data_IF_758805165470
#
_entry.id   IF_758805165470
#
_cell.length_a   1.000
_cell.length_b   1.000
_cell.length_c   1.000
_cell.angle_alpha   90.00
_cell.angle_beta   90.00
_cell.angle_gamma   90.00
#
_symmetry.space_group_name_H-M   'P 1'
#
loop_
_entity.id
_entity.type
_entity.pdbx_description
1 polymer ?
#
# COMPACT_ATOMS: atom_id res chain seq x y z
N UNK A 1 -62.09 18.35 9.84
CA UNK A 1 -61.99 18.16 8.75
C UNK A 1 -60.47 18.54 7.94
N UNK A 2 -59.28 17.88 7.90
CA UNK A 2 -58.25 18.08 7.92
C UNK A 2 -58.40 18.23 5.80
N UNK A 3 -58.07 19.29 5.97
CA UNK A 3 -58.16 19.75 4.64
C UNK A 3 -57.11 19.53 3.54
N UNK A 4 -56.58 18.14 3.00
CA UNK A 4 -55.56 17.89 2.58
C UNK A 4 -55.10 19.05 1.45
N UNK A 5 -53.95 19.59 1.65
CA UNK A 5 -53.99 20.39 -0.08
C UNK A 5 -52.78 19.55 -1.01
N UNK A 6 -53.70 19.36 -2.03
CA UNK A 6 -53.28 18.48 -2.92
C UNK A 6 -52.07 19.45 -3.47
N UNK A 7 -50.38 19.10 -3.46
CA UNK A 7 -49.78 19.71 -3.81
C UNK A 7 -49.54 19.40 -5.94
N UNK A 8 -49.50 20.02 -6.55
CA UNK A 8 -49.54 20.03 -7.67
C UNK A 8 -48.52 19.05 -8.00
N UNK A 9 -48.62 18.12 -9.50
CA UNK A 9 -47.33 17.52 -9.65
C UNK A 9 -45.93 18.72 -10.48
N UNK A 10 -46.40 19.40 -10.58
CA UNK A 10 -45.01 20.29 -10.49
C UNK A 10 -44.39 20.76 -9.46
N UNK A 11 -44.82 20.94 -8.68
CA UNK A 11 -44.54 21.02 -7.15
C UNK A 11 -43.62 19.80 -6.68
N UNK A 12 -44.31 18.58 -6.82
CA UNK A 12 -44.23 17.36 -6.34
C UNK A 12 -42.59 16.89 -7.33
N UNK A 13 -42.25 17.31 -8.58
CA UNK A 13 -41.31 16.88 -9.45
C UNK A 13 -39.99 18.09 -8.81
N UNK A 14 -40.30 19.00 -8.50
CA UNK A 14 -40.18 20.06 -8.05
C UNK A 14 -38.60 19.65 -6.65
N UNK A 15 -39.58 19.47 -5.95
CA UNK A 15 -39.33 18.82 -4.51
C UNK A 15 -38.43 17.75 -4.85
N UNK A 16 -38.59 16.67 -5.20
CA UNK A 16 -38.09 15.33 -5.93
C UNK A 16 -36.54 15.68 -6.39
N UNK A 17 -36.43 16.38 -7.52
CA UNK A 17 -35.29 17.17 -7.93
C UNK A 17 -34.31 17.86 -6.99
N UNK A 18 -35.02 18.83 -6.29
CA UNK A 18 -34.13 19.61 -5.44
C UNK A 18 -33.43 18.39 -4.24
N UNK A 19 -34.35 17.49 -3.72
CA UNK A 19 -33.70 16.31 -2.78
C UNK A 19 -32.71 15.69 -3.39
N UNK A 20 -32.79 15.08 -4.63
CA UNK A 20 -31.97 14.53 -5.70
C UNK A 20 -30.28 15.31 -5.73
N UNK A 21 -30.68 16.34 -5.83
CA UNK A 21 -29.67 17.56 -5.98
C UNK A 21 -28.65 17.57 -4.69
N UNK A 22 -29.41 17.45 -3.37
CA UNK A 22 -28.93 17.77 -1.81
C UNK A 22 -28.30 16.58 -1.86
N UNK A 23 -29.13 15.31 -1.89
CA UNK A 23 -28.15 13.70 -1.80
C UNK A 23 -27.16 13.79 -2.48
N UNK A 24 -27.14 14.31 -3.46
CA UNK A 24 -25.43 13.96 -4.24
C UNK A 24 -24.49 15.39 -3.68
N UNK A 25 -25.07 16.79 -3.27
CA UNK A 25 -23.97 17.42 -2.79
C UNK A 25 -23.91 17.05 -1.07
N UNK A 26 -24.46 16.33 -0.34
CA UNK A 26 -23.88 15.55 0.83
C UNK A 26 -23.00 13.80 0.76
N UNK A 27 -22.79 13.29 -0.49
CA UNK A 27 -22.13 12.31 -0.46
C UNK A 27 -20.71 12.54 -0.23
N UNK A 28 -20.38 11.63 0.97
CA UNK A 28 -19.27 11.86 1.29
C UNK A 28 -18.17 11.01 0.39
N UNK A 29 -17.23 12.64 -0.15
CA UNK A 29 -16.29 12.28 -0.44
C UNK A 29 -15.15 11.36 -0.10
N UNK A 30 -15.69 9.45 -1.15
CA UNK A 30 -14.33 8.91 -0.67
C UNK A 30 -12.95 9.36 -1.35
N UNK A 31 -12.14 9.93 -0.81
CA UNK A 31 -11.02 10.68 -1.00
C UNK A 31 -10.20 8.79 -0.77
N UNK A 32 -9.63 8.61 -2.25
CA UNK A 32 -8.70 7.40 -1.78
C UNK A 32 -7.73 7.75 -1.09
N UNK A 33 -7.63 6.99 0.43
CA UNK A 33 -6.76 7.06 1.02
C UNK A 33 -5.41 6.32 0.16
N UNK A 34 -4.61 7.56 -0.35
CA UNK A 34 -3.18 6.99 -0.74
C UNK A 34 -2.75 6.16 0.35
N UNK A 35 -2.74 4.82 0.34
CA UNK A 35 -2.03 4.06 0.93
C UNK A 35 -0.20 3.88 1.79
N UNK A 36 0.29 5.00 1.29
CA UNK A 36 1.85 5.61 0.81
C UNK A 36 1.49 6.67 2.16
N UNK A 37 0.63 7.30 2.91
CA UNK A 37 0.37 8.28 4.11
C UNK A 37 0.49 7.61 5.45
N UNK A 38 0.58 5.99 4.98
CA UNK A 38 0.46 4.87 6.26
C UNK A 38 1.74 4.92 6.70
N UNK A 39 2.66 4.95 5.82
CA UNK A 39 4.09 4.72 5.63
C UNK A 39 5.14 6.21 6.21
N UNK A 40 6.22 5.72 7.22
CA UNK A 40 7.48 6.87 7.13
C UNK A 40 8.45 6.50 6.33
N UNK A 41 8.83 7.45 5.38
CA UNK A 41 9.99 7.41 4.31
C UNK A 41 11.46 7.79 5.14
N UNK A 42 11.24 8.03 6.22
CA UNK A 42 12.27 8.29 6.97
C UNK A 42 12.77 6.86 8.29
N UNK A 43 12.09 6.49 8.47
CA UNK A 43 11.87 5.41 9.23
C UNK A 43 12.12 3.88 8.44
N UNK A 44 13.45 4.20 8.50
CA UNK A 44 14.11 2.92 6.87
C UNK A 44 14.27 1.86 7.94
N UNK A 45 13.56 0.81 7.41
CA UNK A 45 14.22 -0.70 7.97
C UNK A 45 14.87 -1.69 6.71
N UNK A 46 15.91 -2.72 7.11
CA UNK A 46 16.49 -3.24 6.40
C UNK A 46 16.34 -4.46 7.31
N UNK A 47 15.72 -5.90 6.89
CA UNK A 47 15.72 -7.41 7.21
C UNK A 47 16.34 -8.07 6.06
N UNK A 48 16.52 -9.11 6.87
CA UNK A 48 17.02 -10.24 6.33
C UNK A 48 16.12 -11.68 6.64
N UNK A 49 15.54 -12.42 5.87
CA UNK A 49 14.63 -13.44 6.31
C UNK A 49 14.04 -14.45 5.26
N UNK A 50 12.82 -15.26 6.01
CA UNK A 50 12.66 -16.38 4.78
C UNK A 50 11.20 -16.09 4.26
N UNK A 51 10.86 -15.86 2.95
CA UNK A 51 9.70 -15.92 2.57
C UNK A 51 8.88 -16.63 2.92
N UNK A 52 7.80 -16.51 3.41
CA UNK A 52 6.58 -17.36 3.88
C UNK A 52 5.06 -17.40 3.11
N UNK A 53 4.92 -15.82 2.28
CA UNK A 53 4.00 -15.53 1.30
C UNK A 53 4.36 -14.78 0.46
N UNK A 54 3.50 -14.62 -0.88
CA UNK A 54 3.59 -13.50 -1.79
C UNK A 54 1.85 -13.80 -1.84
N UNK A 55 1.68 -12.61 -1.22
CA UNK A 55 0.24 -12.12 -1.73
C UNK A 55 -0.21 -11.54 -3.03
N UNK A 56 -0.57 -11.88 -4.37
CA UNK A 56 -0.50 -11.36 -5.18
C UNK A 56 -1.99 -10.85 -5.62
N UNK A 57 -2.56 -9.85 -4.62
CA UNK A 57 -3.55 -9.13 -4.97
C UNK A 57 -3.80 -7.61 -5.13
N UNK A 58 -5.03 -7.15 -5.68
CA UNK A 58 -5.19 -5.82 -5.86
C UNK A 58 -5.43 -5.31 -4.93
N UNK A 59 -5.32 -4.00 -4.07
CA UNK A 59 -4.55 -2.84 -4.87
C UNK A 59 -3.00 -3.26 -4.59
N UNK A 60 -2.74 -3.39 -3.53
CA UNK A 60 -1.13 -4.06 -3.37
C UNK A 60 -0.91 -5.38 -3.11
N UNK A 61 -0.03 -5.93 -3.78
CA UNK A 61 0.43 -7.13 -3.63
C UNK A 61 1.34 -6.54 -2.01
N UNK A 62 1.65 -8.24 -1.18
CA UNK A 62 2.29 -8.29 -0.01
C UNK A 62 2.64 -9.22 0.46
N UNK A 63 4.69 -9.14 0.60
CA UNK A 63 5.56 -9.91 1.17
C UNK A 63 5.00 -10.03 2.15
N UNK A 64 5.81 -11.29 2.77
CA UNK A 64 5.32 -11.75 4.20
C UNK A 64 7.20 -12.64 4.20
N UNK A 65 7.41 -12.70 5.57
CA UNK A 65 8.82 -12.71 5.29
C UNK A 65 8.98 -13.00 6.98
N UNK A 66 9.71 -13.91 7.41
CA UNK A 66 9.84 -14.85 8.62
C UNK A 66 11.54 -13.87 9.27
N UNK A 67 11.73 -13.32 9.82
CA UNK A 67 12.82 -12.66 10.69
C UNK A 67 13.10 -12.91 11.69
N UNK A 68 14.40 -13.73 11.73
CA UNK A 68 14.34 -14.03 13.40
C UNK A 68 15.04 -12.95 14.34
N UNK A 69 15.00 -11.51 14.81
CA UNK A 69 15.07 -10.77 16.29
C UNK A 69 16.68 -11.04 16.60
N UNK A 70 17.13 -10.13 17.31
CA UNK A 70 18.58 -10.22 18.17
C UNK A 70 18.16 -10.88 19.25
N UNK A 71 16.64 -10.74 19.74
CA UNK A 71 16.27 -12.13 20.77
C UNK A 71 16.28 -13.61 20.61
N UNK A 72 16.69 -14.06 19.53
CA UNK A 72 15.70 -15.06 18.47
C UNK A 72 15.15 -15.76 18.11
N UNK A 73 13.92 -14.83 18.74
CA UNK A 73 12.01 -15.01 18.02
C UNK A 73 12.00 -14.87 16.61
N UNK A 74 11.06 -15.06 15.95
CA UNK A 74 10.64 -15.50 14.83
C UNK A 74 9.86 -14.33 14.62
N UNK A 75 9.43 -13.32 13.98
CA UNK A 75 9.09 -11.97 13.80
C UNK A 75 8.66 -12.11 11.77
N UNK A 76 7.20 -12.27 12.03
CA UNK A 76 6.40 -12.17 10.55
C UNK A 76 6.63 -10.68 9.98
N UNK A 77 6.99 -10.26 9.49
CA UNK A 77 7.10 -8.98 8.54
C UNK A 77 5.97 -8.64 7.32
N UNK A 78 5.42 -7.72 7.39
CA UNK A 78 4.34 -7.75 6.20
C UNK A 78 4.79 -6.75 5.39
N UNK A 79 5.40 -7.06 4.10
CA UNK A 79 5.63 -5.90 3.28
C UNK A 79 4.60 -5.50 1.95
N UNK A 80 4.33 -4.45 2.04
CA UNK A 80 3.40 -4.07 0.97
C UNK A 80 4.33 -3.85 0.09
N UNK A 81 3.97 -3.87 -1.30
CA UNK A 81 4.63 -3.95 -2.64
C UNK A 81 3.78 -3.03 -3.08
N UNK A 82 4.03 -2.64 -4.79
CA UNK A 82 2.90 -1.87 -5.88
C UNK A 82 1.82 -3.11 -6.23
N UNK A 83 1.19 -2.23 -7.10
CA UNK A 83 -0.08 -3.46 -7.56
C UNK A 83 0.47 -4.35 -8.51
N UNK A 84 -0.22 -5.77 -8.24
CA UNK A 84 0.18 -6.63 -9.30
C UNK A 84 0.65 -6.38 -10.77
N UNK A 85 -0.34 -5.19 -11.61
CA UNK A 85 0.06 -4.95 -12.59
C UNK A 85 1.28 -4.09 -12.87
N UNK A 86 1.81 -3.33 -12.02
CA UNK A 86 2.74 -2.40 -11.84
C UNK A 86 4.10 -3.17 -11.68
N UNK A 87 3.94 -4.55 -10.75
CA UNK A 87 5.03 -5.30 -10.64
C UNK A 87 5.34 -6.19 -12.17
N UNK A 88 4.60 -6.86 -12.59
CA UNK A 88 4.00 -7.36 -13.95
C UNK A 88 5.13 -6.27 -14.72
N UNK A 89 4.72 -5.75 -15.20
CA UNK A 89 5.84 -4.16 -15.85
C UNK A 89 7.24 -4.08 -15.97
N UNK A 90 7.12 -4.53 -14.46
CA UNK A 90 8.78 -4.79 -13.82
C UNK A 90 9.34 -5.64 -14.49
N UNK A 91 8.37 -7.12 -14.95
CA UNK A 91 9.02 -8.51 -15.25
C UNK A 91 9.01 -9.49 -14.17
N UNK A 92 8.01 -8.82 -12.79
CA UNK A 92 7.90 -9.68 -11.73
C UNK A 92 6.55 -10.78 -12.34
N UNK A 93 6.35 -11.77 -11.79
CA UNK A 93 5.12 -12.64 -11.85
C UNK A 93 4.89 -13.28 -10.33
N UNK A 94 3.88 -14.03 -10.53
CA UNK A 94 3.77 -14.39 -9.42
C UNK A 94 4.63 -15.58 -8.21
N UNK A 95 5.64 -16.07 -8.85
CA UNK A 95 6.60 -17.17 -8.64
C UNK A 95 7.72 -16.33 -8.73
N UNK A 96 7.71 -14.91 -8.86
CA UNK A 96 9.20 -14.26 -8.95
C UNK A 96 9.87 -14.46 -7.66
N UNK A 97 8.74 -14.99 -6.20
CA UNK A 97 9.63 -15.33 -4.90
C UNK A 97 8.79 -16.33 -4.24
N UNK A 98 9.39 -17.60 -4.02
CA UNK A 98 8.92 -18.52 -3.75
C UNK A 98 8.68 -18.75 -1.70
N UNK A 99 7.87 -19.28 -1.32
CA UNK A 99 7.98 -20.12 0.50
C UNK A 99 9.48 -20.77 0.25
N UNK A 100 10.40 -20.04 1.48
CA UNK A 100 11.54 -20.56 1.53
C UNK A 100 12.54 -20.03 0.83
N UNK A 101 12.28 -18.75 0.11
CA UNK A 101 13.21 -18.11 -0.26
C UNK A 101 13.80 -17.38 0.66
N UNK A 102 15.40 -17.12 0.96
CA UNK A 102 16.25 -15.80 1.21
C UNK A 102 16.61 -14.88 1.13
N UNK A 103 15.59 -13.14 1.91
CA UNK A 103 15.72 -12.57 1.21
C UNK A 103 15.57 -11.35 1.99
N UNK A 104 16.50 -10.33 1.41
CA UNK A 104 17.05 -8.99 1.99
C UNK A 104 15.73 -7.98 1.37
N UNK A 105 15.34 -6.72 2.71
CA UNK A 105 14.01 -6.18 2.08
C UNK A 105 14.36 -5.18 2.71
N UNK A 106 14.71 -3.96 2.16
CA UNK A 106 14.91 -2.57 2.60
C UNK A 106 13.46 -1.61 2.32
N UNK A 107 12.89 -1.37 3.33
CA UNK A 107 11.42 -0.32 2.86
C UNK A 107 11.41 0.71 4.06
N UNK A 108 10.26 0.87 4.43
CA UNK A 108 9.74 2.57 4.99
C UNK A 108 9.21 1.63 6.01
N UNK A 109 9.21 1.93 7.51
CA UNK A 109 8.22 1.28 8.24
C UNK A 109 6.41 2.23 8.06
N UNK A 110 5.78 1.06 8.61
CA UNK A 110 4.84 2.61 9.09
C UNK A 110 4.73 2.89 9.88
N UNK A 111 4.09 3.83 10.53
CA UNK A 111 4.34 5.01 11.18
C UNK A 111 3.63 3.68 13.02
N UNK A 112 2.76 3.13 12.74
CA UNK A 112 1.57 2.84 13.57
C UNK A 112 2.12 1.23 13.90
N UNK A 113 2.87 0.51 12.93
CA UNK A 113 2.86 -0.82 12.72
C UNK A 113 4.05 -1.37 13.26
N UNK A 114 5.18 -1.64 13.73
CA UNK A 114 6.51 -1.86 13.85
C UNK A 114 7.08 -3.23 13.11
N UNK A 115 6.40 -4.11 12.69
CA UNK A 115 6.43 -5.23 11.28
C UNK A 115 5.34 -4.86 10.29
N UNK A 116 5.02 -3.88 9.88
CA UNK A 116 4.74 -4.12 8.15
C UNK A 116 5.42 -2.57 7.99
N UNK A 117 6.42 -2.29 6.61
CA UNK A 117 6.44 -1.94 6.00
C UNK A 117 6.45 -1.86 4.25
N UNK A 118 6.49 -0.63 3.81
CA UNK A 118 6.74 -0.34 2.24
C UNK A 118 8.20 -0.52 1.53
N UNK A 119 8.29 -1.73 0.66
CA UNK A 119 9.29 -2.30 0.11
C UNK A 119 9.75 -1.55 -1.10
N UNK A 120 10.95 -1.03 -0.47
CA UNK A 120 12.09 -0.35 -1.93
C UNK A 120 12.90 -1.04 -2.45
N UNK A 121 13.38 -2.12 -1.87
CA UNK A 121 14.56 -2.67 -2.78
C UNK A 121 14.52 -4.38 -1.83
N UNK A 122 14.41 -5.22 -2.67
CA UNK A 122 14.51 -7.19 -2.13
C UNK A 122 15.31 -7.18 -2.94
N UNK A 123 16.43 -7.64 -2.07
CA UNK A 123 17.29 -8.61 -2.93
C UNK A 123 17.20 -10.22 -2.73
N UNK A 124 17.85 -10.79 -3.74
CA UNK A 124 17.90 -12.59 -3.06
C UNK A 124 19.25 -12.81 -2.19
N UNK A 125 19.73 -13.76 -2.00
CA UNK A 125 20.79 -14.67 -0.68
C UNK A 125 21.69 -13.42 -1.34
N UNK A 126 22.25 -13.76 -2.62
CA UNK A 126 23.35 -13.56 -3.30
C UNK A 126 23.47 -12.22 -3.55
N UNK A 127 22.85 -11.13 -3.14
CA UNK A 127 22.40 -9.89 -2.88
C UNK A 127 22.24 -9.27 -4.61
N UNK A 128 21.76 -10.14 -5.49
CA UNK A 128 21.05 -9.67 -6.53
C UNK A 128 19.83 -8.75 -6.44
N UNK A 129 19.71 -7.33 -6.90
CA UNK A 129 18.35 -6.72 -6.89
C UNK A 129 17.28 -7.76 -7.68
N UNK A 130 16.10 -7.99 -7.26
CA UNK A 130 14.98 -8.58 -7.50
C UNK A 130 14.06 -7.79 -7.63
N UNK A 131 13.76 -6.49 -6.96
CA UNK A 131 12.85 -5.68 -6.59
C UNK A 131 13.90 -4.24 -6.56
N UNK A 132 13.63 -3.20 -7.35
CA UNK A 132 13.51 -1.77 -6.73
C UNK A 132 12.50 -0.67 -6.83
N UNK A 133 12.08 0.00 -6.05
CA UNK A 133 10.87 0.84 -5.65
C UNK A 133 10.96 2.04 -6.40
N UNK A 134 10.29 3.19 -6.85
CA UNK A 134 10.87 4.15 -7.72
C UNK A 134 11.07 5.66 -6.17
N UNK A 135 10.60 5.21 -4.76
CA UNK A 135 10.37 6.05 -4.25
C UNK A 135 11.20 5.78 -3.33
N UNK A 136 12.45 6.68 -3.60
CA UNK A 136 14.03 6.70 -2.69
C UNK A 136 13.31 6.85 -1.47
N UNK A 137 13.94 5.80 -0.68
CA UNK A 137 13.93 5.74 0.98
C UNK A 137 15.18 6.46 0.97
N UNK A 138 15.15 7.89 1.52
CA UNK A 138 16.28 8.74 1.55
C UNK A 138 17.18 8.06 3.06
N UNK A 139 18.23 7.20 2.36
CA UNK A 139 19.15 6.71 2.90
C UNK A 139 20.05 8.12 3.60
N UNK A 140 20.25 8.92 4.63
CA UNK A 140 21.03 9.77 5.45
C UNK A 140 22.61 9.58 5.16
N UNK A 141 23.03 8.32 4.69
CA UNK A 141 24.27 8.32 3.93
C UNK A 141 24.36 7.45 2.54
N UNK A 142 23.34 7.86 1.76
CA UNK A 142 23.57 7.63 0.37
C UNK A 142 22.72 9.34 -0.64
N UNK A 143 23.79 10.36 -0.21
CA UNK A 143 23.80 11.62 -1.10
C UNK A 143 24.64 11.07 -2.13
N UNK A 144 23.49 10.23 -3.27
CA UNK A 144 24.31 10.36 -4.85
C UNK A 144 24.43 11.97 -5.07
N UNK A 145 26.05 12.27 -5.05
CA UNK A 145 26.17 13.38 -5.98
C UNK A 145 25.67 13.65 -7.55
N UNK A 146 25.14 14.73 -7.58
CA UNK A 146 24.28 14.81 -9.40
C UNK A 146 25.97 14.66 -10.23
N UNK A 147 25.41 13.49 -11.19
CA UNK A 147 26.46 13.51 -12.43
C UNK A 147 26.84 14.79 -12.66
N UNK A 148 27.89 15.29 -13.22
CA UNK A 148 28.14 16.73 -13.58
C UNK A 148 28.34 16.15 -15.33
#
# INVERSE_FOLDING_TARGET
MLNRLSRSPAVAALDLVLALVLALAVAPSAWPHHSQSEFDFKLVVEVEGTVTQLDWRSPHARLYVDVVNGKGEVVNWNFELPSPVTLMRRGWKRDSLKVGDVVKVKGARARNFPTIAYANVIRDANGKALFTGVTQVIDPGTVSKPAE
#
